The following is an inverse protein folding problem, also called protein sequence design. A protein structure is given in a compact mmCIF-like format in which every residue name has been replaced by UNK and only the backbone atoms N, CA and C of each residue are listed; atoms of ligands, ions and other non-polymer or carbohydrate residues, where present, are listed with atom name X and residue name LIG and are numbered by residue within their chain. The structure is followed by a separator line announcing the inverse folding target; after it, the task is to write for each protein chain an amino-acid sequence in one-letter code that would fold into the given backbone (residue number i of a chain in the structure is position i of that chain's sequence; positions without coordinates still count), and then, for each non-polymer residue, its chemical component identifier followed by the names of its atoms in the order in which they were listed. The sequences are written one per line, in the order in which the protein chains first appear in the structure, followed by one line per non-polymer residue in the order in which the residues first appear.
data_IF_235249405759
#
_entry.id   IF_235249405759
#
_cell.length_a   1.000
_cell.length_b   1.000
_cell.length_c   1.000
_cell.angle_alpha   90.00
_cell.angle_beta   90.00
_cell.angle_gamma   90.00
#
_symmetry.space_group_name_H-M   'P 1'
#
loop_
_entity.id
_entity.type
_entity.pdbx_description
1 polymer ?
#
# COMPACT_ATOMS: atom_id res chain seq x y z
N UNK A 1 63.32 -14.69 33.63
CA UNK A 1 61.72 -14.63 34.03
C UNK A 1 61.28 -14.81 32.86
N UNK A 2 60.25 -15.64 32.33
CA UNK A 2 59.35 -15.93 31.17
C UNK A 2 58.40 -15.25 31.40
N UNK A 3 57.46 -14.58 29.69
CA UNK A 3 56.56 -13.76 30.06
C UNK A 3 55.46 -14.68 29.71
N UNK A 4 54.73 -15.08 30.64
CA UNK A 4 53.46 -15.68 29.97
C UNK A 4 52.12 -14.95 29.20
N UNK A 5 52.67 -15.13 27.63
CA UNK A 5 51.28 -14.74 27.37
C UNK A 5 50.23 -15.57 27.05
N UNK A 6 48.85 -15.05 27.72
CA UNK A 6 48.00 -16.14 27.64
C UNK A 6 47.13 -15.86 26.34
N UNK A 7 46.98 -16.73 25.20
CA UNK A 7 46.44 -16.90 24.62
C UNK A 7 44.84 -17.09 24.74
N UNK A 8 44.18 -15.64 24.16
CA UNK A 8 42.40 -16.36 24.86
C UNK A 8 42.11 -17.34 23.39
N UNK A 9 41.63 -18.42 23.65
CA UNK A 9 40.75 -19.32 22.81
C UNK A 9 39.48 -18.02 22.04
N UNK A 10 39.55 -18.17 20.70
CA UNK A 10 38.33 -17.56 19.72
C UNK A 10 37.17 -18.48 20.97
N UNK A 11 35.95 -18.12 21.37
CA UNK A 11 35.06 -19.06 21.70
C UNK A 11 34.52 -19.00 20.65
N UNK A 12 32.92 -20.27 20.79
CA UNK A 12 32.36 -20.68 19.51
C UNK A 12 31.77 -19.06 18.52
N UNK A 13 31.99 -19.47 17.38
CA UNK A 13 30.93 -18.52 16.67
C UNK A 13 29.57 -18.35 17.08
N UNK A 14 29.22 -17.20 17.67
CA UNK A 14 27.56 -17.07 18.06
C UNK A 14 26.94 -17.25 16.72
N UNK A 15 25.59 -18.21 16.61
CA UNK A 15 24.73 -18.66 15.92
C UNK A 15 24.43 -17.44 14.76
N UNK A 16 24.86 -17.22 13.61
CA UNK A 16 24.67 -15.98 12.63
C UNK A 16 22.92 -15.37 13.09
N UNK A 17 22.59 -14.56 14.04
CA UNK A 17 21.33 -14.33 14.04
C UNK A 17 20.46 -13.90 12.56
N UNK A 18 19.08 -13.44 12.96
CA UNK A 18 18.30 -12.89 11.81
C UNK A 18 19.12 -11.55 11.83
N UNK A 19 20.07 -10.82 12.72
CA UNK A 19 20.63 -9.29 12.46
C UNK A 19 21.96 -9.49 11.25
N UNK A 20 22.53 -10.89 11.32
CA UNK A 20 23.77 -11.23 10.33
C UNK A 20 23.44 -11.20 8.81
N UNK A 21 21.95 -11.33 8.30
CA UNK A 21 21.32 -11.63 6.98
C UNK A 21 21.74 -10.78 6.20
N UNK A 22 21.86 -10.54 4.77
CA UNK A 22 21.36 -9.22 4.11
C UNK A 22 20.12 -8.27 4.20
N UNK A 23 20.41 -7.46 3.85
CA UNK A 23 18.94 -6.64 3.70
C UNK A 23 18.22 -7.47 2.56
N UNK A 24 18.73 -7.87 1.39
CA UNK A 24 17.82 -8.52 0.40
C UNK A 24 16.80 -10.06 1.23
N UNK A 25 17.93 -10.86 1.95
CA UNK A 25 17.19 -11.78 2.52
C UNK A 25 16.01 -11.37 3.89
N UNK A 26 16.26 -10.30 4.39
CA UNK A 26 15.29 -9.55 5.21
C UNK A 26 14.47 -8.86 4.17
N UNK A 27 14.58 -8.23 3.21
CA UNK A 27 13.07 -7.78 2.69
C UNK A 27 12.25 -9.45 2.11
N UNK A 28 12.53 -10.36 1.82
CA UNK A 28 12.14 -11.69 1.25
C UNK A 28 11.29 -12.10 2.88
N UNK A 29 11.88 -11.95 4.39
CA UNK A 29 11.19 -12.04 5.72
C UNK A 29 10.63 -11.39 5.93
N UNK A 30 10.64 -9.90 5.13
CA UNK A 30 9.50 -9.05 5.92
C UNK A 30 7.90 -9.12 4.40
N UNK A 31 8.30 -9.62 3.44
CA UNK A 31 7.39 -10.14 2.45
C UNK A 31 6.17 -10.82 3.27
N UNK A 32 6.73 -12.05 4.10
CA UNK A 32 6.36 -12.79 4.26
C UNK A 32 5.01 -13.01 6.03
N UNK A 33 5.56 -11.52 6.29
CA UNK A 33 4.73 -11.01 7.31
C UNK A 33 3.40 -10.25 6.50
N UNK A 34 2.82 -9.88 7.73
CA UNK A 34 1.66 -9.21 7.40
C UNK A 34 1.89 -7.46 7.56
N UNK A 35 1.00 -6.72 7.14
CA UNK A 35 1.19 -5.27 7.18
C UNK A 35 1.20 -4.80 8.62
N UNK A 36 0.42 -5.23 9.90
CA UNK A 36 0.61 -4.50 10.98
C UNK A 36 2.02 -5.40 11.61
N UNK A 37 2.24 -6.39 11.64
CA UNK A 37 3.75 -7.24 11.79
C UNK A 37 4.70 -5.80 10.77
N UNK A 38 4.92 -6.02 9.89
CA UNK A 38 5.65 -5.16 8.84
C UNK A 38 5.51 -3.78 9.95
N UNK A 39 5.39 -3.21 10.08
CA UNK A 39 4.79 -1.83 10.55
C UNK A 39 5.26 -1.57 11.84
N UNK A 40 4.98 -2.97 12.83
CA UNK A 40 5.75 -2.95 14.28
C UNK A 40 6.95 -2.81 14.02
N UNK A 41 7.78 -3.89 13.17
CA UNK A 41 8.75 -5.06 13.19
C UNK A 41 9.70 -3.57 12.70
N UNK A 42 9.38 -2.08 11.48
CA UNK A 42 9.67 -1.26 11.54
C UNK A 42 10.46 -0.03 12.68
N UNK A 43 10.04 -0.74 13.95
CA UNK A 43 10.19 0.21 15.34
C UNK A 43 11.22 -0.11 15.72
N UNK A 44 11.65 -1.73 15.85
CA UNK A 44 12.62 -2.33 16.37
C UNK A 44 13.91 -1.63 15.91
N UNK A 45 14.33 -1.29 14.77
CA UNK A 45 15.61 -0.57 14.58
C UNK A 45 15.60 0.40 13.03
N UNK A 46 16.84 1.26 13.21
CA UNK A 46 16.99 1.43 11.71
C UNK A 46 17.55 1.31 10.62
N UNK A 47 17.85 0.05 10.96
CA UNK A 47 17.87 -1.09 9.47
C UNK A 47 16.92 -1.91 9.54
N UNK A 48 15.79 -2.32 9.94
CA UNK A 48 14.66 -2.65 9.96
C UNK A 48 13.52 -1.69 9.37
N UNK A 49 13.62 -0.40 9.68
CA UNK A 49 13.26 0.21 9.26
C UNK A 49 13.46 0.49 7.73
N UNK A 50 14.40 0.44 7.69
CA UNK A 50 14.97 0.95 5.94
C UNK A 50 14.16 -0.17 4.73
N UNK A 51 14.53 -1.40 5.86
CA UNK A 51 13.88 -3.02 4.66
C UNK A 51 12.59 -2.89 4.72
N UNK A 52 11.67 -2.34 5.92
CA UNK A 52 10.15 -2.18 5.74
C UNK A 52 9.58 -1.09 4.71
N UNK A 53 10.81 -0.53 4.41
CA UNK A 53 10.55 1.06 3.74
C UNK A 53 10.73 0.80 1.62
N UNK A 54 11.23 -0.67 1.91
CA UNK A 54 11.91 -0.89 0.11
C UNK A 54 10.56 -1.15 -0.52
N UNK A 55 10.25 -0.49 -1.51
CA UNK A 55 9.70 -0.27 -2.63
C UNK A 55 9.04 -1.97 -2.84
N UNK A 56 9.89 -3.08 -3.03
CA UNK A 56 9.36 -4.97 -3.57
C UNK A 56 8.70 -5.11 -2.63
N UNK A 57 8.24 -4.48 -1.08
CA UNK A 57 7.34 -5.10 -0.17
C UNK A 57 6.07 -4.12 -0.18
N UNK A 58 5.94 -3.13 -1.17
CA UNK A 58 4.70 -2.56 -1.21
C UNK A 58 4.36 -2.20 -3.06
N UNK A 59 5.16 -2.63 -3.66
CA UNK A 59 4.70 -2.88 -5.73
C UNK A 59 3.80 -3.87 -5.59
N UNK A 60 3.89 -4.67 -4.71
CA UNK A 60 2.49 -5.62 -4.75
C UNK A 60 1.48 -5.52 -3.85
N UNK A 61 0.15 -5.84 -3.80
CA UNK A 61 -0.92 -5.56 -2.73
C UNK A 61 -0.99 -5.95 -1.87
N UNK A 62 -0.37 -5.94 -0.75
CA UNK A 62 -0.66 -6.31 0.80
C UNK A 62 -2.23 -6.41 1.35
N UNK A 63 -2.57 -7.95 2.15
CA UNK A 63 -3.84 -7.49 2.81
C UNK A 63 -3.32 -7.41 4.44
N UNK A 64 -4.30 -7.02 5.29
CA UNK A 64 -4.39 -6.44 6.42
C UNK A 64 -5.65 -7.02 7.03
N UNK A 65 -5.86 -6.88 8.59
CA UNK A 65 -7.00 -6.65 9.37
C UNK A 65 -6.73 -6.07 10.66
N UNK A 66 -6.36 -5.00 9.92
CA UNK A 66 -6.29 -3.90 11.44
C UNK A 66 -7.57 -2.67 11.75
N UNK A 67 -7.68 -2.76 12.39
CA UNK A 67 -8.74 -2.06 13.17
C UNK A 67 -8.66 -0.47 12.80
N UNK A 68 -10.04 0.47 12.15
CA UNK A 68 -9.38 1.86 11.67
C UNK A 68 -8.83 2.61 12.44
N UNK A 69 -9.19 2.64 13.82
CA UNK A 69 -8.59 3.43 15.05
C UNK A 69 -6.92 3.32 15.00
N UNK A 70 -6.56 2.26 14.72
CA UNK A 70 -5.23 1.71 14.80
C UNK A 70 -4.42 1.86 13.41
N UNK A 71 -5.16 1.96 12.52
CA UNK A 71 -4.44 1.65 11.03
C UNK A 71 -4.75 3.56 10.77
N UNK A 72 -5.43 4.31 10.89
CA UNK A 72 -5.35 5.27 10.04
C UNK A 72 -6.11 6.08 11.60
N UNK A 73 -5.31 7.57 12.25
CA UNK A 73 -4.83 7.90 12.93
C UNK A 73 -5.82 9.69 12.21
N UNK A 74 -6.79 10.17 12.62
CA UNK A 74 -7.41 11.48 12.52
C UNK A 74 -6.63 12.61 12.92
N UNK A 75 -6.04 12.88 14.03
CA UNK A 75 -5.10 13.66 14.95
C UNK A 75 -4.14 13.25 15.65
N UNK A 76 -3.53 11.94 15.74
CA UNK A 76 -3.04 11.17 16.42
C UNK A 76 -1.76 10.25 16.13
N UNK A 77 -1.08 10.50 16.98
CA UNK A 77 0.26 10.02 16.89
C UNK A 77 0.64 7.76 16.52
N UNK A 78 -0.09 7.36 17.12
CA UNK A 78 -0.37 6.40 16.95
C UNK A 78 -0.87 5.28 15.94
N UNK A 79 -2.09 5.73 15.04
CA UNK A 79 -1.92 4.96 13.79
C UNK A 79 -0.60 4.93 13.06
N UNK A 80 -0.68 3.71 11.96
CA UNK A 80 0.09 3.73 11.17
C UNK A 80 0.14 4.85 9.88
N UNK A 81 -1.43 5.05 9.26
CA UNK A 81 -1.19 6.10 8.19
C UNK A 81 -1.81 7.36 8.87
N UNK A 82 -1.82 8.48 8.61
CA UNK A 82 -2.83 9.86 9.15
C UNK A 82 -3.19 10.54 7.65
N UNK A 83 -4.35 10.76 7.81
CA UNK A 83 -5.52 10.99 6.99
C UNK A 83 -4.89 13.03 6.90
N UNK A 84 -5.17 13.34 5.63
CA UNK A 84 -4.55 14.46 4.85
C UNK A 84 -5.61 15.52 4.21
N UNK A 85 -6.97 14.67 4.27
CA UNK A 85 -8.08 15.02 3.97
C UNK A 85 -9.31 14.68 4.99
N UNK A 86 -10.41 15.40 4.94
CA UNK A 86 -12.10 15.23 5.05
C UNK A 86 -11.94 14.09 4.61
N UNK A 87 -12.83 12.85 4.31
CA UNK A 87 -13.50 11.74 3.39
C UNK A 87 -14.66 12.72 3.01
N UNK A 88 -14.38 12.33 1.68
CA UNK A 88 -15.78 12.33 0.90
C UNK A 88 -16.41 10.87 0.07
N UNK A 89 -17.60 11.18 0.42
CA UNK A 89 -18.73 9.95 0.01
C UNK A 89 -19.19 10.18 -1.34
N UNK A 90 -19.31 8.96 -2.32
CA UNK A 90 -19.97 9.01 -3.15
C UNK A 90 -20.51 7.58 -3.03
N UNK A 91 -21.15 7.55 -3.88
CA UNK A 91 -21.84 6.45 -4.33
C UNK A 91 -21.18 5.05 -4.57
N UNK A 92 -20.15 4.94 -4.24
CA UNK A 92 -18.94 3.77 -4.12
C UNK A 92 -18.10 3.20 -3.43
N UNK A 93 -18.25 4.21 -1.98
CA UNK A 93 -17.70 4.84 -0.40
C UNK A 93 -16.98 5.69 -0.37
N UNK A 94 -16.40 5.71 0.89
CA UNK A 94 -15.82 7.23 0.78
C UNK A 94 -14.47 7.14 1.08
N UNK A 95 -14.15 8.23 0.25
CA UNK A 95 -12.37 8.43 0.02
C UNK A 95 -11.77 9.53 0.96
N UNK A 96 -10.72 9.30 0.75
CA UNK A 96 -9.79 10.08 1.77
C UNK A 96 -7.86 10.23 1.32
N UNK A 97 -7.40 11.21 0.74
CA UNK A 97 -5.97 11.30 0.89
C UNK A 97 -5.25 10.81 2.57
N UNK A 98 -4.21 9.89 2.45
CA UNK A 98 -3.30 9.75 3.46
C UNK A 98 -2.57 9.86 3.52
N UNK A 99 -1.13 9.66 4.38
CA UNK A 99 0.13 9.49 4.17
C UNK A 99 0.19 8.08 4.87
N UNK A 100 1.04 7.12 4.92
CA UNK A 100 1.60 6.05 5.58
C UNK A 100 2.89 6.72 6.54
N UNK A 101 3.36 6.96 7.89
CA UNK A 101 4.04 7.71 8.58
C UNK A 101 5.37 6.93 8.16
N UNK A 102 5.48 5.48 8.17
CA UNK A 102 6.40 5.02 7.30
C UNK A 102 7.20 5.21 5.96
N UNK A 103 8.31 5.72 5.98
CA UNK A 103 8.83 6.41 4.48
C UNK A 103 8.05 7.70 3.91
N UNK A 104 7.35 8.10 4.56
CA UNK A 104 5.85 9.39 3.98
C UNK A 104 5.39 9.22 2.91
N UNK A 105 5.00 8.17 2.14
CA UNK A 105 4.09 7.88 1.04
C UNK A 105 2.58 8.21 1.13
N UNK A 106 2.70 9.08 -0.40
CA UNK A 106 0.89 9.81 0.25
C UNK A 106 0.09 8.46 -0.82
N UNK A 107 -1.53 8.22 -0.12
CA UNK A 107 -2.19 7.57 -0.46
C UNK A 107 -3.09 8.04 -1.10
N UNK A 108 -4.46 6.97 -1.85
CA UNK A 108 -5.79 7.54 -1.70
C UNK A 108 -6.58 6.36 -1.03
N UNK A 109 -7.42 6.75 0.03
CA UNK A 109 -7.96 5.52 1.09
C UNK A 109 -9.37 5.33 0.07
N UNK A 110 -10.08 4.62 0.00
CA UNK A 110 -11.26 4.20 0.31
C UNK A 110 -11.78 3.42 1.15
N UNK A 111 -12.72 3.72 1.47
CA UNK A 111 -13.72 2.79 2.65
C UNK A 111 -14.90 2.59 2.20
N UNK A 112 -14.81 1.05 1.85
CA UNK A 112 -16.69 0.63 1.55
C UNK A 112 -17.02 0.22 2.93
N UNK A 113 -18.27 0.24 2.90
CA UNK A 113 -18.93 -0.47 3.92
C UNK A 113 -19.51 -2.10 3.48
N UNK A 114 -19.28 -2.81 4.41
CA UNK A 114 -19.72 -4.19 3.57
C UNK A 114 -21.63 -4.72 3.93
N UNK A 115 -21.75 -3.96 4.44
CA UNK A 115 -23.35 -3.98 5.02
C UNK A 115 -24.20 -3.09 3.78
N UNK A 116 -23.76 -2.00 3.64
CA UNK A 116 -24.41 -1.97 1.76
C UNK A 116 -24.08 -2.30 1.31
N UNK A 117 -23.60 -3.74 0.73
CA UNK A 117 -23.17 -4.21 -0.57
C UNK A 117 -24.25 -5.58 -0.64
N UNK A 118 -24.59 -5.60 -0.09
CA UNK A 118 -25.55 -7.15 0.01
C UNK A 118 -25.80 -7.45 1.48
N UNK A 119 -27.32 -6.45 1.83
CA UNK A 119 -28.32 -6.98 3.18
C UNK A 119 -27.84 -8.03 4.40
N UNK A 120 -26.72 -8.75 4.45
CA UNK A 120 -26.59 -9.57 5.05
C UNK A 120 -25.33 -11.06 4.70
N UNK A 121 -25.30 -10.62 3.00
CA UNK A 121 -23.89 -11.83 2.44
C UNK A 121 -23.12 -11.56 2.03
N UNK A 122 -21.88 -10.29 3.32
CA UNK A 122 -20.68 -10.38 3.03
C UNK A 122 -20.42 -9.46 2.27
N UNK A 123 -19.31 -9.86 1.26
CA UNK A 123 -18.46 -8.88 0.71
C UNK A 123 -18.58 -9.44 -1.00
N UNK A 124 -19.07 -8.24 -1.52
CA UNK A 124 -19.94 -8.56 -2.46
C UNK A 124 -18.87 -9.36 -3.67
N UNK A 125 -19.17 -10.28 -4.43
CA UNK A 125 -18.35 -11.03 -5.19
C UNK A 125 -17.85 -9.66 -6.40
N UNK A 126 -18.45 -8.72 -6.88
CA UNK A 126 -18.15 -7.80 -7.38
C UNK A 126 -17.29 -6.95 -7.13
N UNK A 127 -17.29 -6.85 -5.93
CA UNK A 127 -15.75 -6.04 -5.29
C UNK A 127 -15.03 -6.75 -5.19
N UNK A 128 -14.68 -8.11 -4.46
CA UNK A 128 -13.88 -8.99 -4.68
C UNK A 128 -13.09 -9.62 -6.33
N UNK A 129 -14.42 -9.08 -7.11
CA UNK A 129 -13.29 -9.35 -8.41
C UNK A 129 -12.77 -8.32 -8.60
N UNK A 130 -13.61 -7.38 -8.74
CA UNK A 130 -12.63 -5.41 -8.58
C UNK A 130 -11.24 -5.70 -8.42
N UNK A 131 -11.30 -6.27 -6.95
CA UNK A 131 -10.04 -5.86 -6.61
C UNK A 131 -9.08 -7.09 -6.72
N UNK A 132 -9.44 -8.23 -7.47
CA UNK A 132 -8.71 -9.54 -8.21
C UNK A 132 -7.87 -8.72 -9.10
N UNK A 133 -8.84 -8.38 -10.15
CA UNK A 133 -8.09 -7.48 -11.45
C UNK A 133 -7.07 -6.56 -11.14
N UNK A 134 -7.54 -5.60 -10.17
CA UNK A 134 -6.44 -4.17 -9.77
C UNK A 134 -5.42 -4.90 -9.32
N UNK A 135 -5.17 -6.06 -8.54
CA UNK A 135 -4.10 -6.99 -8.11
C UNK A 135 -2.92 -7.27 -9.37
N UNK A 136 -3.54 -7.57 -10.53
CA UNK A 136 -2.69 -8.02 -12.02
C UNK A 136 -1.91 -7.29 -12.32
N UNK A 137 -2.80 -6.18 -12.42
CA UNK A 137 -2.69 -4.62 -13.12
C UNK A 137 -1.18 -3.55 -12.21
N UNK A 138 -0.16 -3.69 -13.13
CA UNK A 138 1.32 -3.25 -12.60
C UNK A 138 1.55 -2.59 -13.90
N UNK A 139 1.42 -1.31 -14.11
CA UNK A 139 1.94 -0.37 -15.13
C UNK A 139 1.78 1.08 -14.57
N UNK A 140 2.79 1.82 -15.39
CA UNK A 140 3.50 3.10 -14.74
C UNK A 140 1.88 4.31 -15.05
N UNK A 141 1.30 3.49 -15.66
CA UNK A 141 -0.38 4.94 -16.13
C UNK A 141 -1.37 3.97 -15.49
N UNK A 142 -1.09 3.35 -14.75
CA UNK A 142 -2.47 2.69 -14.32
C UNK A 142 -2.05 2.52 -12.69
N UNK A 143 -2.74 3.20 -11.53
CA UNK A 143 -2.82 3.61 -10.13
C UNK A 143 -2.54 2.65 -9.37
N UNK A 144 -1.68 1.74 -8.80
CA UNK A 144 -1.82 0.65 -7.81
C UNK A 144 -2.83 0.62 -6.95
N UNK A 145 -3.21 -0.31 -6.30
CA UNK A 145 -3.69 -0.95 -5.45
C UNK A 145 -2.60 -1.69 -4.37
N UNK A 146 -2.24 -0.68 -3.76
CA UNK A 146 -0.94 -1.51 -2.59
C UNK A 146 -1.54 -2.08 -1.11
N UNK A 147 -2.62 -1.39 -0.79
CA UNK A 147 -3.14 -2.29 0.53
C UNK A 147 -4.46 -2.84 0.47
N UNK A 148 -4.72 -3.46 1.07
CA UNK A 148 -6.67 -3.71 1.06
C UNK A 148 -6.44 -4.19 2.77
N UNK A 149 -7.13 -3.64 3.31
CA UNK A 149 -7.60 -4.02 5.10
C UNK A 149 -9.02 -3.99 5.11
N UNK A 150 -9.02 -5.54 5.56
CA UNK A 150 -10.25 -5.44 6.56
C UNK A 150 -10.71 -5.16 7.81
N UNK A 151 -11.54 -3.75 8.28
CA UNK A 151 -11.70 -3.53 9.60
C UNK A 151 -13.12 -4.78 9.55
N UNK A 152 -12.68 -5.29 10.72
CA UNK A 152 -13.87 -6.12 11.53
C UNK A 152 -14.68 -5.18 12.16
N UNK A 153 -14.31 -4.60 13.49
CA UNK A 153 -15.31 -3.74 14.16
C UNK A 153 -16.64 -3.11 13.15
N UNK A 154 -16.01 -1.97 12.40
CA UNK A 154 -16.86 -1.82 11.47
C UNK A 154 -17.16 -2.07 10.24
N UNK A 155 -16.86 -3.44 10.08
CA UNK A 155 -17.52 -4.26 8.92
C UNK A 155 -17.09 -3.77 7.61
N UNK A 156 -16.06 -2.94 7.44
CA UNK A 156 -15.55 -2.11 6.08
C UNK A 156 -14.34 -2.58 5.27
N UNK A 157 -14.56 -2.59 4.45
CA UNK A 157 -12.72 -2.65 3.20
C UNK A 157 -12.27 -1.77 2.67
N UNK A 158 -11.56 -1.41 3.20
CA UNK A 158 -10.24 0.38 3.31
C UNK A 158 -9.11 -0.63 1.97
N UNK A 159 -8.82 0.37 0.84
CA UNK A 159 -8.32 0.00 -0.30
C UNK A 159 -7.54 1.55 -0.52
N UNK A 160 -6.36 1.10 -0.50
CA UNK A 160 -5.43 2.17 -0.86
C UNK A 160 -4.62 2.07 -1.80
N UNK A 161 -4.34 3.19 -2.64
CA UNK A 161 -4.12 3.19 -3.91
C UNK A 161 -3.02 4.22 -3.90
N UNK A 162 -1.68 3.94 -4.90
CA UNK A 162 -0.78 5.24 -4.86
C UNK A 162 -1.46 6.42 -5.13
N UNK A 163 -0.84 7.85 -4.71
CA UNK A 163 -1.63 8.60 -5.32
C UNK A 163 -0.78 9.57 -6.33
N UNK A 164 -1.43 9.39 -7.85
CA UNK A 164 -1.22 10.01 -8.60
C UNK A 164 -0.99 11.23 -8.74
N UNK A 165 -2.09 12.08 -8.05
CA UNK A 165 -1.87 13.75 -8.29
C UNK A 165 -3.21 14.34 -8.73
N UNK A 166 -3.03 15.16 -9.21
CA UNK A 166 -4.36 15.79 -9.51
C UNK A 166 -5.62 14.77 -10.64
N UNK A 167 -6.57 14.96 -10.06
CA UNK A 167 -7.49 14.01 -10.88
C UNK A 167 -7.95 15.08 -12.36
N UNK A 168 -8.43 14.12 -13.83
CA UNK A 168 -8.31 14.71 -15.07
C UNK A 168 -9.51 15.30 -14.63
N UNK A 169 -10.78 15.21 -14.20
CA UNK A 169 -11.75 16.40 -13.59
C UNK A 169 -11.49 17.55 -13.21
N UNK A 170 -10.57 18.07 -12.73
CA UNK A 170 -10.36 19.29 -12.10
C UNK A 170 -9.66 19.78 -13.45
N UNK A 171 -8.84 19.32 -14.30
CA UNK A 171 -7.98 19.74 -15.73
C UNK A 171 -9.31 20.29 -16.00
N UNK A 172 -10.04 19.33 -16.41
CA UNK A 172 -11.33 19.55 -17.12
C UNK A 172 -12.19 20.93 -17.01
N UNK A 173 -12.54 21.01 -15.54
CA UNK A 173 -13.28 22.33 -14.93
C UNK A 173 -12.53 23.15 -14.93
N UNK A 174 -11.29 23.35 -15.52
CA UNK A 174 -10.79 24.78 -15.90
C UNK A 174 -10.63 25.37 -17.21
N UNK A 175 -11.94 24.33 -18.15
CA UNK A 175 -11.88 24.86 -19.40
C UNK A 175 -10.99 24.28 -20.57
N UNK A 176 -10.88 24.58 -21.22
CA UNK A 176 -9.88 24.68 -22.38
C UNK A 176 -8.13 23.70 -21.48
N UNK A 177 -8.12 22.65 -22.04
CA UNK A 177 -7.17 22.65 -21.92
C UNK A 177 -5.91 22.45 -23.79
N UNK A 178 -4.69 22.86 -22.78
CA UNK A 178 -4.20 22.39 -24.16
C UNK A 178 -3.70 21.41 -25.37
N UNK A 179 -3.63 21.65 -26.38
CA UNK A 179 -3.60 20.23 -27.08
C UNK A 179 -2.27 19.22 -27.43
N UNK A 180 -1.64 20.15 -26.26
CA UNK A 180 -0.26 19.15 -26.09
C UNK A 180 -0.72 18.64 -24.72
N UNK A 181 -1.03 18.77 -23.70
CA UNK A 181 -2.01 18.03 -22.44
C UNK A 181 -2.85 17.02 -23.02
N UNK A 182 -3.76 17.57 -23.85
CA UNK A 182 -5.01 16.63 -24.25
C UNK A 182 -4.38 15.46 -24.65
N UNK A 183 -3.10 15.20 -25.81
CA UNK A 183 -2.24 14.29 -26.01
C UNK A 183 -1.73 13.49 -25.31
N UNK A 184 -0.98 14.30 -24.17
CA UNK A 184 -0.47 13.44 -23.34
C UNK A 184 -1.30 12.70 -22.13
N UNK A 185 -2.42 13.36 -22.17
CA UNK A 185 -3.54 12.14 -21.16
C UNK A 185 -4.04 11.06 -22.07
N UNK A 186 -4.75 11.82 -23.18
CA UNK A 186 -4.79 10.33 -24.09
C UNK A 186 -4.09 9.33 -24.15
N UNK A 187 -2.40 9.75 -24.37
CA UNK A 187 -1.33 8.59 -24.82
C UNK A 187 -1.62 7.40 -22.77
N UNK A 188 -1.29 8.22 -22.16
CA UNK A 188 -1.76 7.60 -20.87
C UNK A 188 -2.78 6.76 -20.66
N UNK A 189 -3.91 7.10 -21.32
CA UNK A 189 -5.16 6.19 -20.89
C UNK A 189 -5.07 5.67 -21.73
N UNK A 190 -4.14 5.36 -23.47
CA UNK A 190 -4.31 4.38 -23.94
C UNK A 190 -3.49 3.42 -23.77
N UNK A 191 -2.41 3.63 -23.31
CA UNK A 191 -1.51 3.34 -22.66
C UNK A 191 -2.07 2.05 -21.30
N UNK A 192 -2.64 2.79 -20.31
CA UNK A 192 -3.66 2.48 -19.48
C UNK A 192 -4.46 0.84 -19.93
N UNK A 193 -5.34 1.06 -20.98
CA UNK A 193 -6.81 0.39 -21.60
C UNK A 193 -5.54 -0.90 -22.23
N UNK A 194 -4.75 -0.35 -23.19
CA UNK A 194 -3.77 -1.30 -23.71
C UNK A 194 -3.55 -2.34 -22.71
N UNK A 195 -2.63 -2.42 -21.84
CA UNK A 195 -2.29 -2.75 -20.80
C UNK A 195 -3.76 -4.11 -20.36
N UNK A 196 -4.26 -3.07 -19.39
CA UNK A 196 -5.92 -3.79 -19.15
C UNK A 196 -6.59 -4.96 -20.21
N UNK A 197 -6.36 -4.27 -21.69
CA UNK A 197 -6.58 -5.25 -22.31
C UNK A 197 -6.23 -7.28 -22.69
N UNK A 198 -4.74 -6.12 -22.67
CA UNK A 198 -3.73 -7.36 -22.79
C UNK A 198 -3.55 -8.70 -21.60
N UNK A 199 -4.28 -7.55 -20.17
CA UNK A 199 -4.65 -9.01 -19.21
C UNK A 199 -6.43 -9.41 -19.48
N UNK A 200 -7.28 -9.25 -20.31
CA UNK A 200 -8.59 -10.00 -20.28
C UNK A 200 -9.32 -8.94 -19.42
N UNK A 201 -9.01 -7.43 -19.06
CA UNK A 201 -9.60 -6.54 -18.33
C UNK A 201 -10.32 -5.22 -19.32
N UNK A 202 -11.78 -5.37 -19.18
CA UNK A 202 -12.38 -4.24 -19.83
C UNK A 202 -12.79 -3.02 -18.64
N UNK A 203 -12.27 -2.04 -18.74
CA UNK A 203 -12.68 -0.87 -17.50
C UNK A 203 -14.14 -0.39 -17.40
N UNK A 204 -14.65 -0.77 -18.85
CA UNK A 204 -16.28 -0.13 -18.62
C UNK A 204 -17.35 0.87 -18.90
N UNK A 205 -16.16 1.92 -17.65
CA UNK A 205 -16.65 3.25 -17.92
C UNK A 205 -15.11 3.78 -17.67
N UNK A 206 -14.51 4.09 -19.21
CA UNK A 206 -13.39 4.79 -19.06
C UNK A 206 -13.14 6.51 -18.94
#
# INVERSE_FOLDING_TARGET
MKTRRSSRRPGPAEPAGIGSLPDECLVEVFRSLDVEDTLSNAGVSSRWRRVAQDPALWQRTRFSSIDTDRLLSHEGHEGHFRLLSQPRVDHTGSWAKCERKLGRVRLLCRSVDLDYVEAGEGVSYRLLRSISCLQQLHHPTVVPLLLVNVDVPRNQLQLFYGDVGTPLEVLLKAGRVAMEDARCVLRQVLQALAHCHAQGITHRNP
#
